data_IF_249831415127
#
_entry.id   IF_249831415127
#
_cell.length_a   1.000
_cell.length_b   1.000
_cell.length_c   1.000
_cell.angle_alpha   90.00
_cell.angle_beta   90.00
_cell.angle_gamma   90.00
#
_symmetry.space_group_name_H-M   'P 1'
#
loop_
_entity.id
_entity.type
_entity.pdbx_description
1 polymer ?
#
# COMPACT_ATOMS: atom_id res chain seq x y z
N UNK A 1 -15.90 -6.52 4.04
CA UNK A 1 -14.89 -6.73 2.43
C UNK A 1 -13.30 -7.07 2.71
N UNK A 2 -13.05 -8.02 2.03
CA UNK A 2 -11.52 -7.85 1.66
C UNK A 2 -10.77 -8.21 0.52
N UNK A 3 -10.57 -7.11 0.51
CA UNK A 3 -9.51 -6.58 -0.93
C UNK A 3 -8.08 -7.40 -1.28
N UNK A 4 -7.99 -8.44 -2.63
CA UNK A 4 -6.63 -8.99 -2.70
C UNK A 4 -5.92 -8.12 -3.17
N UNK A 5 -6.27 -7.02 -3.98
CA UNK A 5 -5.48 -6.86 -5.13
C UNK A 5 -5.40 -5.13 -5.18
N UNK A 6 -4.61 -4.51 -4.64
CA UNK A 6 -3.91 -2.86 -4.36
C UNK A 6 -2.61 -2.47 -4.87
N UNK A 7 -2.63 -0.95 -5.74
CA UNK A 7 -0.84 -0.49 -5.35
C UNK A 7 -1.52 0.82 -4.20
N UNK A 8 -1.54 0.24 -3.19
CA UNK A 8 -1.96 1.40 -2.11
C UNK A 8 -0.56 1.74 -1.45
N UNK A 9 0.89 0.79 -1.32
CA UNK A 9 2.20 0.90 -0.62
C UNK A 9 2.78 2.24 -1.82
N UNK A 10 3.17 2.42 -0.76
CA UNK A 10 3.73 4.71 -1.37
C UNK A 10 5.17 4.26 -1.92
N UNK A 11 4.99 5.17 -2.73
CA UNK A 11 6.03 5.20 -3.91
C UNK A 11 6.98 3.99 -4.24
N UNK A 12 6.02 2.62 -4.67
CA UNK A 12 6.76 1.97 -5.09
C UNK A 12 6.40 1.00 -6.62
N UNK A 13 5.47 2.02 -7.22
CA UNK A 13 4.94 1.52 -8.56
C UNK A 13 4.05 2.84 -9.13
N UNK A 14 3.27 2.58 -9.92
CA UNK A 14 2.75 3.33 -10.61
C UNK A 14 1.16 3.16 -10.02
N UNK A 15 0.61 3.22 -8.22
CA UNK A 15 -0.34 3.13 -7.48
C UNK A 15 0.43 4.49 -6.70
N UNK A 16 -0.30 4.61 -5.56
CA UNK A 16 0.10 5.60 -4.42
C UNK A 16 1.82 6.25 -4.76
N UNK A 17 1.75 7.71 -5.07
CA UNK A 17 3.19 8.26 -5.09
C UNK A 17 3.86 7.94 -4.06
N UNK A 18 2.93 8.88 -3.07
CA UNK A 18 3.86 9.18 -1.50
C UNK A 18 2.54 8.69 -0.68
N UNK A 19 3.34 8.82 1.34
CA UNK A 19 2.20 8.54 2.09
C UNK A 19 1.31 9.37 2.20
N UNK A 20 1.06 10.45 1.87
CA UNK A 20 -0.43 10.73 1.94
C UNK A 20 -1.29 10.50 1.38
N UNK A 21 -0.90 9.97 0.02
CA UNK A 21 -1.79 9.82 -1.25
C UNK A 21 -2.47 8.51 -0.71
N UNK A 22 -1.13 7.38 -0.10
CA UNK A 22 -1.56 6.36 0.36
C UNK A 22 -2.41 5.91 1.70
N UNK A 23 -2.30 6.95 2.70
CA UNK A 23 -3.89 6.64 3.51
C UNK A 23 -4.72 7.20 3.05
N UNK A 24 -5.15 8.75 2.28
CA UNK A 24 -6.48 8.48 1.65
C UNK A 24 -6.95 7.83 0.71
N UNK A 25 -6.39 6.85 0.02
CA UNK A 25 -6.59 5.47 -0.36
C UNK A 25 -7.19 4.50 0.36
N UNK A 26 -6.37 4.32 1.40
CA UNK A 26 -7.27 3.13 2.83
C UNK A 26 -7.85 3.76 3.39
N UNK A 27 -8.34 5.08 3.55
CA UNK A 27 -9.37 5.41 3.99
C UNK A 27 -11.20 5.39 3.41
N UNK A 28 -10.54 5.68 2.15
CA UNK A 28 -11.61 5.58 0.95
C UNK A 28 -12.09 3.93 1.10
N UNK A 29 -11.14 3.13 0.93
CA UNK A 29 -11.34 1.47 1.30
C UNK A 29 -12.06 0.94 2.39
N UNK A 30 -11.68 1.86 3.41
CA UNK A 30 -12.09 0.99 4.91
C UNK A 30 -13.71 1.95 4.58
N UNK A 31 -14.11 2.87 3.97
CA UNK A 31 -15.38 3.73 4.02
C UNK A 31 -16.21 3.04 3.28
N UNK A 32 -15.64 2.66 1.86
CA UNK A 32 -16.24 1.49 0.91
C UNK A 32 -16.54 0.23 1.61
N UNK A 33 -15.95 0.07 3.21
CA UNK A 33 -16.02 -1.17 3.96
C UNK A 33 -15.44 -2.90 3.72
N UNK A 34 -14.73 -2.30 2.93
CA UNK A 34 -13.23 -3.03 2.99
C UNK A 34 -12.61 -3.10 4.74
N UNK A 35 -12.23 -4.11 4.83
CA UNK A 35 -11.65 -4.66 6.34
C UNK A 35 -10.49 -5.13 6.16
N UNK A 36 -9.84 -5.90 5.32
CA UNK A 36 -8.45 -6.66 4.63
C UNK A 36 -8.47 -5.84 3.07
N UNK A 37 -6.76 -5.35 3.78
CA UNK A 37 -6.47 -4.82 1.92
C UNK A 37 -5.08 -5.78 1.54
N UNK A 38 -4.70 -6.39 1.05
CA UNK A 38 -3.99 -7.08 0.30
C UNK A 38 -3.36 -6.19 -0.37
N UNK A 39 -2.27 -5.84 -0.04
CA UNK A 39 -1.05 -4.85 -1.11
C UNK A 39 -0.45 -5.93 -2.01
N UNK A 40 -0.01 -5.44 -3.20
CA UNK A 40 0.21 -6.42 -4.48
C UNK A 40 0.88 -5.29 -5.31
N UNK A 41 1.50 -4.43 -5.07
CA UNK A 41 2.73 -3.90 -6.25
C UNK A 41 3.46 -4.71 -6.75
N UNK A 42 3.73 -3.94 -7.97
CA UNK A 42 4.34 -4.41 -9.02
C UNK A 42 5.73 -5.08 -9.16
N UNK A 43 5.60 -6.54 -9.37
CA UNK A 43 7.09 -7.39 -9.21
C UNK A 43 8.04 -7.57 -10.54
N UNK A 44 7.66 -6.07 -11.62
CA UNK A 44 8.19 -5.93 -13.07
C UNK A 44 9.53 -5.49 -13.33
N UNK A 45 10.63 -6.80 -13.41
CA UNK A 45 11.84 -6.38 -13.34
C UNK A 45 11.80 -5.32 -15.31
N UNK A 46 12.87 -4.47 -15.08
CA UNK A 46 13.14 -3.02 -15.64
C UNK A 46 12.09 -1.86 -16.07
N UNK A 47 11.01 -2.26 -15.04
CA UNK A 47 9.99 -1.63 -14.96
C UNK A 47 9.66 -0.58 -13.91
N UNK A 48 9.99 -1.49 -12.38
CA UNK A 48 9.86 -1.43 -11.05
C UNK A 48 11.05 -2.74 -10.50
N UNK A 49 12.09 -1.53 -10.15
CA UNK A 49 13.18 -2.86 -9.45
C UNK A 49 12.53 -3.41 -8.24
N UNK A 50 11.22 -3.81 -8.02
CA UNK A 50 10.79 -4.21 -6.62
C UNK A 50 11.63 -5.50 -6.14
N UNK A 51 12.44 -5.24 -5.08
CA UNK A 51 12.42 -6.47 -4.29
C UNK A 51 11.77 -6.89 -2.81
N UNK A 52 12.01 -7.98 -2.77
CA UNK A 52 11.04 -8.63 -1.46
C UNK A 52 11.38 -7.93 -0.12
N UNK A 53 12.66 -7.56 0.07
CA UNK A 53 12.85 -6.98 1.14
C UNK A 53 12.95 -5.52 1.32
N UNK A 54 13.09 -4.72 -0.16
CA UNK A 54 12.78 -3.60 -0.05
C UNK A 54 11.32 -3.35 0.39
N UNK A 55 10.28 -3.77 -0.53
CA UNK A 55 8.91 -3.96 0.03
C UNK A 55 8.39 -3.94 1.38
N UNK A 56 9.22 -4.92 2.08
CA UNK A 56 8.67 -5.65 3.36
C UNK A 56 9.37 -4.61 4.45
N UNK A 57 10.23 -3.98 4.32
CA UNK A 57 11.12 -2.84 4.39
C UNK A 57 9.73 -1.42 4.83
N UNK A 58 9.44 -1.02 3.43
CA UNK A 58 8.20 -0.11 3.32
C UNK A 58 6.92 -0.52 3.56
N UNK A 59 6.37 -1.84 3.66
CA UNK A 59 5.26 -2.15 4.40
C UNK A 59 5.15 -2.16 5.74
N UNK A 60 6.47 -2.63 6.55
CA UNK A 60 6.46 -2.28 7.95
C UNK A 60 6.49 -0.77 8.77
N UNK A 61 7.18 0.01 7.70
CA UNK A 61 6.96 1.54 8.36
C UNK A 61 6.03 2.02 8.11
N UNK A 62 5.21 1.79 6.73
CA UNK A 62 3.89 2.23 6.18
C UNK A 62 2.37 1.55 7.16
N UNK A 63 3.04 0.89 7.61
CA UNK A 63 1.83 -0.35 8.85
C UNK A 63 2.05 0.81 10.23
N UNK A 64 3.32 1.00 10.20
CA UNK A 64 3.13 2.05 11.39
C UNK A 64 2.26 3.59 11.16
N UNK A 65 2.55 3.90 10.20
CA UNK A 65 1.94 4.85 10.04
C UNK A 65 0.66 5.16 9.47
N UNK A 66 0.14 3.73 9.02
CA UNK A 66 -1.14 3.26 9.17
C UNK A 66 -1.99 3.59 10.58
N UNK A 67 -1.41 2.79 11.69
CA UNK A 67 -1.96 2.62 12.37
C UNK A 67 -1.58 4.16 13.56
N UNK A 68 -0.90 5.17 13.07
CA UNK A 68 -0.98 6.27 13.92
C UNK A 68 -2.28 7.02 13.08
N UNK A 69 -2.77 6.79 12.29
CA UNK A 69 -4.20 7.73 11.51
C UNK A 69 -4.93 6.98 11.83
N UNK A 70 -5.24 6.23 12.70
CA UNK A 70 -6.02 4.60 12.79
C UNK A 70 -6.78 4.64 11.74
N UNK A 71 -6.67 4.12 10.60
CA UNK A 71 -6.99 3.27 9.87
C UNK A 71 -7.35 1.77 9.91
#
# INVERSE_FOLDING_TARGET
MIDIHSHILPGVDDGAPDLGVALSMLEASAFDGVKTQVLTPHMHRGRYDNKIENLQRIFEAFSVEVDKAGI
#
